data_IF_084188853135
#
_entry.id   IF_084188853135
#
_cell.length_a   1.000
_cell.length_b   1.000
_cell.length_c   1.000
_cell.angle_alpha   90.00
_cell.angle_beta   90.00
_cell.angle_gamma   90.00
#
_symmetry.space_group_name_H-M   'P 1'
#
loop_
_entity.id
_entity.type
_entity.pdbx_description
1 polymer ?
#
# COMPACT_ATOMS: atom_id res chain seq x y z
N UNK A 1 30.52 -4.05 16.02
CA UNK A 1 28.87 -3.36 16.31
C UNK A 1 28.46 -3.66 18.42
N UNK A 2 28.38 -2.71 18.99
CA UNK A 2 28.60 -2.70 20.36
C UNK A 2 26.79 -2.35 20.88
N UNK A 3 26.33 -3.52 21.98
CA UNK A 3 25.21 -2.63 22.16
C UNK A 3 24.57 -1.50 22.81
N UNK A 4 24.27 -0.48 22.63
CA UNK A 4 23.76 0.76 23.05
C UNK A 4 22.94 0.59 24.59
N UNK A 5 21.61 -0.05 23.94
CA UNK A 5 19.97 -0.64 24.34
C UNK A 5 19.78 -1.43 24.07
N UNK A 6 19.34 -2.70 24.85
CA UNK A 6 18.78 -4.24 24.28
C UNK A 6 16.73 -3.63 24.48
N UNK A 7 16.51 -3.39 23.47
CA UNK A 7 14.35 -3.55 23.01
C UNK A 7 14.07 -4.40 23.30
N UNK A 8 14.46 -5.71 23.36
CA UNK A 8 13.77 -6.90 23.56
C UNK A 8 15.06 -8.15 23.93
N UNK A 9 14.82 -9.53 23.43
CA UNK A 9 15.73 -10.59 23.21
C UNK A 9 16.33 -10.61 21.81
N UNK A 10 15.44 -10.28 20.91
CA UNK A 10 15.28 -10.55 19.46
C UNK A 10 15.97 -9.05 18.68
N UNK A 11 15.78 -8.23 19.75
CA UNK A 11 16.01 -6.81 18.83
C UNK A 11 17.17 -5.63 20.07
N UNK A 12 18.06 -5.30 19.29
CA UNK A 12 18.83 -3.87 19.73
C UNK A 12 19.82 -2.84 19.22
N UNK A 13 19.70 -1.48 20.06
CA UNK A 13 20.11 -0.75 19.63
C UNK A 13 21.71 -0.72 19.44
N UNK A 14 22.64 -0.62 18.57
CA UNK A 14 23.80 -0.83 18.47
C UNK A 14 24.92 0.34 17.88
N UNK A 15 25.94 0.51 18.40
CA UNK A 15 26.66 2.05 17.57
C UNK A 15 27.50 1.02 16.64
N UNK A 16 27.70 1.85 15.55
CA UNK A 16 28.51 1.38 14.49
C UNK A 16 29.09 2.32 13.42
N UNK A 17 30.09 2.79 13.48
CA UNK A 17 30.64 4.00 12.52
C UNK A 17 30.11 5.40 13.11
N UNK A 18 30.25 5.73 14.55
CA UNK A 18 29.10 6.99 15.41
C UNK A 18 27.95 7.08 14.62
N UNK A 19 26.89 5.99 14.82
CA UNK A 19 25.83 5.65 14.08
C UNK A 19 24.46 5.11 14.73
N UNK A 20 23.98 5.06 15.58
CA UNK A 20 23.49 4.05 16.01
C UNK A 20 22.24 3.22 14.94
N UNK A 21 22.29 1.93 15.47
CA UNK A 21 21.56 1.03 14.25
C UNK A 21 20.63 0.29 15.06
N UNK A 22 19.37 -0.26 14.69
CA UNK A 22 18.75 -1.23 15.11
C UNK A 22 18.97 -2.18 14.38
N UNK A 23 19.47 -3.77 15.04
CA UNK A 23 19.72 -5.11 14.75
C UNK A 23 18.19 -5.60 15.27
N UNK A 24 17.96 -6.46 14.49
CA UNK A 24 17.00 -7.83 14.55
C UNK A 24 17.56 -9.02 14.38
N UNK A 25 17.34 -9.67 15.13
CA UNK A 25 17.60 -11.07 14.37
C UNK A 25 17.31 -12.60 15.98
N UNK A 26 17.14 -13.55 15.35
CA UNK A 26 16.85 -14.72 16.80
C UNK A 26 17.74 -14.65 17.89
N UNK A 27 17.44 -14.40 18.90
CA UNK A 27 18.02 -14.09 20.02
C UNK A 27 19.23 -13.37 20.14
N UNK A 28 18.94 -12.21 19.40
CA UNK A 28 20.45 -11.78 19.06
C UNK A 28 20.81 -10.87 20.14
N UNK A 29 20.08 -10.31 21.15
CA UNK A 29 20.36 -9.54 22.83
C UNK A 29 19.72 -10.46 23.81
N UNK A 30 19.48 -12.17 23.50
CA UNK A 30 19.73 -12.97 24.63
C UNK A 30 20.91 -13.28 25.68
N UNK A 31 20.47 -12.99 27.11
CA UNK A 31 21.61 -13.01 28.13
C UNK A 31 23.06 -11.93 27.33
N UNK A 32 22.39 -10.44 26.62
CA UNK A 32 23.53 -9.68 26.59
C UNK A 32 23.04 -8.74 27.37
N UNK A 33 24.21 -7.90 27.59
CA UNK A 33 23.82 -6.64 28.23
C UNK A 33 24.41 -5.38 27.66
N UNK A 34 24.60 -3.97 28.02
CA UNK A 34 25.15 -3.08 27.74
C UNK A 34 26.46 -2.93 27.41
N UNK A 35 27.38 -2.45 25.91
CA UNK A 35 28.47 -2.86 25.86
C UNK A 35 28.88 -4.01 25.26
N UNK A 36 27.86 -5.37 24.93
CA UNK A 36 28.63 -6.14 24.66
C UNK A 36 28.20 -6.45 23.46
N UNK A 37 29.34 -7.07 22.76
CA UNK A 37 29.64 -7.80 20.90
C UNK A 37 28.40 -8.60 20.65
N UNK A 38 27.58 -7.84 19.31
CA UNK A 38 26.62 -8.86 19.16
C UNK A 38 26.96 -9.37 18.05
N UNK A 39 27.16 -10.80 17.57
CA UNK A 39 27.06 -11.94 16.30
C UNK A 39 26.78 -11.42 15.38
N UNK A 40 27.15 -10.99 14.38
CA UNK A 40 27.30 -10.22 13.06
C UNK A 40 26.18 -10.92 12.28
N UNK A 41 26.88 -12.67 12.62
CA UNK A 41 25.95 -13.80 11.50
C UNK A 41 24.73 -14.11 12.17
N UNK A 42 24.21 -13.51 13.09
CA UNK A 42 22.67 -13.44 13.78
C UNK A 42 21.79 -12.29 13.35
N UNK A 43 22.53 -11.16 13.02
CA UNK A 43 21.39 -10.28 12.01
C UNK A 43 20.77 -10.76 10.69
N UNK A 44 19.21 -10.49 11.05
CA UNK A 44 18.17 -10.61 10.19
C UNK A 44 18.29 -9.95 9.12
N UNK A 45 17.99 -8.63 10.21
CA UNK A 45 17.73 -7.25 9.57
C UNK A 45 18.77 -5.86 10.38
N UNK A 46 19.24 -5.36 9.79
CA UNK A 46 19.77 -3.67 10.01
C UNK A 46 19.47 -2.35 9.64
N UNK A 47 18.88 -1.63 10.28
CA UNK A 47 18.22 0.03 10.32
C UNK A 47 18.71 0.57 11.20
N UNK A 48 19.47 1.84 9.89
CA UNK A 48 20.11 3.20 10.50
C UNK A 48 18.90 4.00 11.37
N UNK A 49 19.19 4.28 12.43
CA UNK A 49 18.24 5.10 12.85
C UNK A 49 18.85 6.79 12.54
N UNK A 50 18.38 7.22 11.86
CA UNK A 50 17.75 8.42 11.56
C UNK A 50 16.87 9.33 11.94
N UNK A 51 16.86 9.84 13.44
CA UNK A 51 15.67 10.54 14.23
C UNK A 51 14.58 9.74 14.40
N UNK A 52 14.65 8.56 13.96
CA UNK A 52 13.30 7.53 14.11
C UNK A 52 13.05 6.69 15.69
N UNK A 53 12.63 7.44 16.45
CA UNK A 53 12.35 6.92 17.89
C UNK A 53 10.65 6.53 18.05
N UNK A 54 10.67 6.07 17.22
CA UNK A 54 9.11 5.26 17.13
C UNK A 54 9.29 3.88 17.30
N UNK A 55 10.51 3.29 16.43
CA UNK A 55 10.90 2.08 16.55
C UNK A 55 11.52 1.73 17.97
N UNK A 56 12.17 2.75 18.42
CA UNK A 56 12.40 2.09 19.63
C UNK A 56 10.88 2.16 20.92
N UNK A 57 10.45 2.50 20.86
CA UNK A 57 8.90 2.51 21.43
C UNK A 57 8.16 1.52 21.05
N UNK A 58 7.79 1.05 20.03
CA UNK A 58 7.22 -0.01 19.08
C UNK A 58 8.02 -1.54 19.50
N UNK A 59 9.15 -1.64 19.09
CA UNK A 59 9.82 -3.11 19.22
C UNK A 59 9.35 -3.98 20.58
N UNK A 60 9.34 -2.97 21.78
CA UNK A 60 9.79 -3.63 22.74
C UNK A 60 8.38 -4.28 23.07
N UNK A 61 6.66 -3.56 22.69
CA UNK A 61 6.13 -4.34 22.56
C UNK A 61 5.01 -4.92 22.02
N UNK A 62 6.21 -5.46 20.36
CA UNK A 62 5.61 -6.64 19.82
C UNK A 62 6.35 -7.73 20.35
N UNK A 63 5.45 -8.76 19.91
CA UNK A 63 5.77 -10.67 20.53
C UNK A 63 7.35 -10.94 19.93
N UNK A 64 7.51 -12.03 20.08
CA UNK A 64 8.50 -12.59 19.48
C UNK A 64 7.90 -13.04 18.12
N UNK A 65 7.10 -13.92 18.57
CA UNK A 65 5.93 -14.62 17.80
C UNK A 65 5.19 -13.46 16.65
N UNK A 66 4.87 -12.12 16.34
CA UNK A 66 4.35 -11.32 16.09
C UNK A 66 6.31 -11.20 15.19
N UNK A 67 7.05 -10.65 15.39
CA UNK A 67 8.50 -11.00 14.85
C UNK A 67 8.47 -11.80 14.18
N UNK A 68 8.66 -12.65 14.32
CA UNK A 68 8.79 -14.00 13.52
C UNK A 68 7.74 -14.00 12.15
N UNK A 69 6.66 -13.53 12.08
CA UNK A 69 5.09 -13.73 11.49
C UNK A 69 5.59 -12.84 10.97
N UNK A 70 5.94 -11.59 10.90
CA UNK A 70 6.33 -10.85 10.04
C UNK A 70 7.46 -10.69 9.42
N UNK A 71 8.84 -11.40 9.69
CA UNK A 71 9.63 -11.84 8.88
C UNK A 71 9.39 -12.30 7.76
N UNK A 72 8.85 -13.94 8.20
CA UNK A 72 8.41 -14.90 6.94
C UNK A 72 7.79 -14.29 6.28
N UNK A 73 6.45 -13.34 6.38
CA UNK A 73 5.36 -12.57 5.44
C UNK A 73 6.64 -11.85 4.23
N UNK A 74 7.26 -11.01 5.46
CA UNK A 74 8.11 -9.67 4.23
C UNK A 74 9.11 -11.26 3.31
N UNK A 75 9.91 -12.20 4.09
CA UNK A 75 10.60 -13.30 3.16
C UNK A 75 9.84 -13.67 1.77
N UNK A 76 8.60 -14.18 2.26
CA UNK A 76 7.55 -14.75 1.41
C UNK A 76 7.37 -13.34 0.00
N UNK A 77 7.23 -12.32 0.53
CA UNK A 77 6.64 -11.05 -0.13
C UNK A 77 8.29 -10.43 -1.02
N UNK A 78 9.38 -10.62 -0.81
CA UNK A 78 10.93 -10.67 -1.46
C UNK A 78 10.56 -11.41 -2.18
N UNK A 79 10.70 -12.74 -2.11
CA UNK A 79 10.62 -13.78 -3.22
C UNK A 79 9.43 -14.10 -4.50
N UNK A 80 8.26 -13.58 -3.57
CA UNK A 80 7.38 -13.74 -4.50
C UNK A 80 7.05 -12.59 -5.53
N UNK A 81 7.48 -11.50 -5.46
CA UNK A 81 7.96 -10.28 -5.69
C UNK A 81 9.34 -9.92 -6.50
N UNK A 82 10.13 -10.78 -6.40
CA UNK A 82 11.44 -10.74 -6.76
C UNK A 82 12.23 -9.41 -6.55
N UNK A 83 12.12 -8.54 -5.40
CA UNK A 83 12.71 -7.18 -5.32
C UNK A 83 12.76 -7.23 -3.76
N UNK A 84 14.00 -6.87 -3.50
CA UNK A 84 13.84 -5.93 -1.93
C UNK A 84 13.40 -5.18 -1.42
N UNK A 85 12.80 -5.19 -0.05
CA UNK A 85 11.87 -4.31 0.27
C UNK A 85 12.34 -3.39 1.24
N UNK A 86 12.11 -2.20 1.30
CA UNK A 86 12.50 -1.44 1.93
C UNK A 86 12.45 -1.91 3.46
N UNK A 87 13.78 -2.03 3.96
CA UNK A 87 14.02 -2.21 5.57
C UNK A 87 12.61 -2.01 7.02
N UNK A 88 12.64 -0.72 6.48
CA UNK A 88 11.61 -0.43 7.79
C UNK A 88 10.09 -0.94 7.42
N UNK A 89 9.50 -1.50 6.46
CA UNK A 89 8.58 -2.37 6.29
C UNK A 89 8.30 -3.20 7.83
N UNK A 90 10.18 -3.88 7.88
CA UNK A 90 9.64 -4.45 8.86
C UNK A 90 8.83 -4.23 10.34
N UNK A 91 9.20 -2.74 10.58
CA UNK A 91 8.68 -2.07 11.65
C UNK A 91 7.36 -1.83 11.67
N UNK A 92 7.04 -1.16 10.42
CA UNK A 92 5.80 -1.07 10.10
C UNK A 92 4.69 -2.25 10.19
N UNK A 93 4.94 -3.36 9.30
CA UNK A 93 3.99 -4.99 9.10
C UNK A 93 4.46 -5.35 10.83
N UNK A 94 5.34 -5.12 11.37
CA UNK A 94 5.08 -5.62 12.64
C UNK A 94 3.90 -5.02 13.59
N UNK A 95 4.39 -4.00 13.93
CA UNK A 95 3.34 -3.20 14.59
C UNK A 95 1.63 -3.28 14.07
N UNK A 96 1.47 -3.23 12.30
CA UNK A 96 0.02 -3.45 11.97
C UNK A 96 -0.12 -4.81 12.57
N UNK A 97 0.58 -5.96 11.92
CA UNK A 97 -0.24 -7.09 12.42
C UNK A 97 -0.09 -7.35 14.37
N UNK A 98 0.86 -6.80 14.52
CA UNK A 98 0.46 -6.45 16.36
C UNK A 98 -0.85 -6.43 16.98
N UNK A 99 -1.32 -5.12 16.39
CA UNK A 99 -2.43 -4.13 16.47
C UNK A 99 -4.30 -5.28 15.85
N UNK A 100 -3.51 -5.68 14.48
CA UNK A 100 -4.43 -6.45 14.11
C UNK A 100 -4.96 -8.06 14.51
N UNK A 101 -4.21 -8.65 15.32
CA UNK A 101 -4.14 -9.64 15.85
C UNK A 101 -4.79 -8.93 17.17
N UNK A 102 -4.51 -8.43 18.31
CA UNK A 102 -5.13 -8.19 19.43
C UNK A 102 -6.40 -7.57 19.12
N UNK A 103 -6.37 -7.01 18.02
CA UNK A 103 -8.08 -6.43 17.61
C UNK A 103 -8.80 -7.53 17.23
N UNK A 104 -8.42 -8.51 16.67
CA UNK A 104 -9.20 -9.95 16.14
C UNK A 104 -9.24 -10.78 17.73
N UNK A 105 -8.71 -10.42 18.56
CA UNK A 105 -8.79 -11.28 20.06
C UNK A 105 -9.97 -11.13 20.51
N UNK A 106 -9.83 -9.32 20.80
CA UNK A 106 -10.88 -8.62 21.13
C UNK A 106 -12.16 -8.45 20.38
N UNK A 107 -12.08 -9.35 19.69
CA UNK A 107 -13.23 -9.60 18.46
C UNK A 107 -13.74 -7.98 17.52
N UNK A 108 -12.74 -7.21 17.62
CA UNK A 108 -12.91 -5.83 16.69
C UNK A 108 -12.80 -6.46 15.40
N UNK A 109 -13.77 -5.85 14.44
CA UNK A 109 -12.83 -6.45 12.89
C UNK A 109 -13.20 -4.85 11.92
N UNK A 110 -12.00 -4.78 11.74
CA UNK A 110 -12.02 -3.37 10.85
C UNK A 110 -12.50 -3.55 9.10
N UNK A 111 -13.27 -3.06 8.62
CA UNK A 111 -13.55 -2.84 7.51
C UNK A 111 -12.60 -2.07 6.56
N UNK A 112 -12.08 -2.34 5.52
CA UNK A 112 -11.04 -1.86 4.42
C UNK A 112 -12.49 -1.52 3.63
N UNK A 113 -12.62 -0.28 3.24
CA UNK A 113 -13.41 0.60 1.84
C UNK A 113 -12.69 0.43 1.17
N UNK A 114 -11.68 0.17 0.79
CA UNK A 114 -10.68 0.31 -0.84
C UNK A 114 -10.42 -1.13 -1.02
N UNK A 115 -11.36 -2.50 -0.22
CA UNK A 115 -10.45 -3.52 -0.43
C UNK A 115 -10.73 -3.55 -1.99
N UNK A 116 -11.65 -3.49 -2.77
CA UNK A 116 -11.93 -3.97 -3.95
C UNK A 116 -10.73 -3.22 -5.00
N UNK A 117 -10.40 -1.84 -4.76
CA UNK A 117 -9.39 -0.75 -5.53
C UNK A 117 -8.18 -1.72 -4.98
N UNK A 118 -7.97 -1.91 -3.91
CA UNK A 118 -6.34 -2.35 -3.54
C UNK A 118 -5.86 -3.53 -3.87
N UNK A 119 -7.00 -4.49 -4.50
CA UNK A 119 -7.33 -5.95 -4.80
C UNK A 119 -6.74 -5.98 -6.14
N UNK A 120 -7.45 -4.86 -7.19
CA UNK A 120 -6.82 -4.27 -8.36
C UNK A 120 -5.73 -3.95 -9.00
N UNK A 121 -5.64 -2.30 -7.92
CA UNK A 121 -4.38 -1.83 -7.99
C UNK A 121 -2.77 -2.57 -7.77
N UNK A 122 -2.96 -3.66 -6.51
CA UNK A 122 -1.97 -3.98 -6.18
C UNK A 122 -2.22 -5.51 -6.04
N UNK A 123 -2.42 -6.05 -6.79
CA UNK A 123 -2.95 -7.36 -7.07
C UNK A 123 -1.62 -8.70 -6.85
N UNK A 124 -0.51 -8.43 -7.12
CA UNK A 124 0.70 -9.01 -6.34
C UNK A 124 0.56 -9.34 -5.04
N UNK A 125 0.30 -7.84 -4.42
CA UNK A 125 0.49 -7.47 -2.96
C UNK A 125 -0.48 -8.11 -2.05
N UNK A 126 -1.29 -8.07 -2.59
CA UNK A 126 -3.23 -8.81 -2.16
C UNK A 126 -2.87 -10.03 -2.06
N UNK A 127 -2.20 -10.20 -3.34
CA UNK A 127 -2.46 -12.18 -2.97
C UNK A 127 -1.36 -12.36 -2.70
N UNK A 128 -0.21 -12.15 -1.94
CA UNK A 128 0.88 -12.03 -0.61
C UNK A 128 -0.23 -11.93 0.12
N UNK A 129 -0.94 -11.13 0.64
CA UNK A 129 -1.81 -10.40 1.75
C UNK A 129 -2.71 -11.72 2.08
N UNK A 130 -3.45 -11.94 0.76
CA UNK A 130 -4.38 -13.72 1.51
C UNK A 130 -3.49 -14.73 1.62
N UNK A 131 -2.41 -14.82 0.88
CA UNK A 131 -0.99 -15.87 1.85
C UNK A 131 -0.77 -15.38 3.17
N UNK A 132 -0.38 -14.06 4.17
CA UNK A 132 0.15 -13.66 4.76
C UNK A 132 -1.30 -14.05 5.98
N UNK A 133 -2.56 -14.03 5.28
CA UNK A 133 -3.82 -14.15 6.85
C UNK A 133 -3.55 -15.72 6.75
N UNK A 134 -3.51 -16.83 5.41
CA UNK A 134 -3.76 -17.91 6.21
C UNK A 134 -2.59 -18.81 6.93
N UNK A 135 -1.71 -18.07 6.34
CA UNK A 135 -0.07 -18.26 7.20
C UNK A 135 0.28 -18.14 8.61
N UNK A 136 -0.90 -16.51 8.86
CA UNK A 136 -1.32 -16.41 10.23
C UNK A 136 -2.18 -17.61 11.14
N UNK A 137 -3.28 -17.77 10.65
CA UNK A 137 -4.13 -18.85 10.83
C UNK A 137 -3.85 -20.23 10.87
N UNK A 138 -2.62 -20.44 9.88
CA UNK A 138 -1.98 -22.11 10.44
C UNK A 138 -1.03 -22.21 11.68
N UNK A 139 -0.16 -20.74 11.94
CA UNK A 139 0.30 -20.83 12.86
C UNK A 139 0.48 -20.19 14.09
N UNK A 140 -0.85 -19.48 14.57
CA UNK A 140 -1.33 -19.40 15.84
C UNK A 140 -2.97 -19.54 15.61
N UNK A 141 -3.69 -20.00 14.86
CA UNK A 141 -4.75 -19.92 14.92
C UNK A 141 -6.18 -18.65 14.92
N UNK A 142 -5.36 -18.02 13.91
CA UNK A 142 -6.20 -16.80 14.48
C UNK A 142 -6.58 -16.22 12.70
N UNK A 143 -8.08 -16.66 12.92
CA UNK A 143 -8.28 -16.25 11.06
C UNK A 143 -8.58 -14.83 10.51
N UNK A 144 -7.74 -13.58 10.33
CA UNK A 144 -7.75 -12.61 9.99
C UNK A 144 -8.82 -12.53 8.91
N UNK A 145 -9.80 -11.52 8.93
CA UNK A 145 -10.35 -11.21 8.00
C UNK A 145 -10.05 -10.99 6.73
N UNK A 146 -10.24 -10.53 5.30
CA UNK A 146 -9.52 -10.54 4.13
C UNK A 146 -9.53 -9.01 3.97
N UNK A 147 -10.34 -8.38 4.87
CA UNK A 147 -9.53 -6.93 4.92
C UNK A 147 -8.61 -6.47 5.12
N UNK A 148 -7.75 -7.70 5.98
CA UNK A 148 -6.28 -7.19 6.65
C UNK A 148 -5.28 -8.05 5.72
N UNK A 149 -5.83 -8.86 4.46
CA UNK A 149 -4.57 -9.07 3.54
C UNK A 149 -5.06 -7.49 2.09
N UNK A 150 -5.54 -6.70 2.24
CA UNK A 150 -5.41 -5.53 1.89
C UNK A 150 -4.61 -4.48 2.42
N UNK A 151 -4.85 -4.52 4.07
CA UNK A 151 -3.51 -3.15 4.46
C UNK A 151 -2.43 -3.77 4.75
N UNK A 152 -2.17 -4.92 4.26
CA UNK A 152 -0.92 -6.34 4.41
C UNK A 152 -0.18 -5.35 3.00
N UNK A 153 -1.21 -5.86 1.42
CA UNK A 153 -1.55 -5.50 0.72
C UNK A 153 -0.16 -4.22 0.52
N UNK A 154 -1.07 -2.95 1.20
CA UNK A 154 -0.55 -1.71 1.20
C UNK A 154 0.84 -1.36 1.41
N UNK A 155 1.23 -1.83 2.76
CA UNK A 155 2.66 -2.20 3.53
C UNK A 155 3.27 -2.69 2.66
N UNK A 156 3.25 -3.92 1.84
CA UNK A 156 4.35 -4.62 0.90
C UNK A 156 4.52 -3.34 -0.17
N UNK A 157 2.94 -3.12 -1.06
CA UNK A 157 3.61 -2.00 -1.85
C UNK A 157 4.14 -0.73 -1.53
N UNK A 158 4.10 -0.36 -0.55
CA UNK A 158 4.64 1.04 -0.26
C UNK A 158 6.05 0.58 -0.01
N UNK A 159 6.76 -0.49 0.33
CA UNK A 159 7.76 -0.92 0.53
C UNK A 159 8.52 -1.07 -0.63
N UNK A 160 8.07 -1.60 -1.67
CA UNK A 160 8.39 -2.29 -3.35
C UNK A 160 8.84 -0.64 -3.76
N UNK A 161 8.16 0.52 -3.48
CA UNK A 161 8.69 1.63 -4.38
C UNK A 161 9.93 2.09 -3.61
N UNK A 162 10.98 2.67 -4.00
CA UNK A 162 12.05 3.27 -3.36
C UNK A 162 11.44 4.75 -2.44
N UNK A 163 10.81 5.50 -3.27
CA UNK A 163 10.15 6.32 -2.34
C UNK A 163 8.74 6.35 -1.87
N UNK A 164 8.19 4.88 -1.58
CA UNK A 164 6.92 4.68 -1.48
C UNK A 164 6.50 5.08 -0.22
N UNK A 165 5.81 5.66 -0.54
CA UNK A 165 4.34 6.40 0.91
C UNK A 165 3.03 5.57 1.12
N UNK A 166 3.17 4.99 2.08
CA UNK A 166 1.37 4.96 2.38
C UNK A 166 0.48 5.45 2.32
N UNK A 167 0.73 6.67 3.08
CA UNK A 167 -0.40 7.51 2.83
C UNK A 167 -0.68 8.13 1.54
N UNK A 168 0.06 8.25 0.31
CA UNK A 168 0.22 8.33 -0.86
C UNK A 168 -0.63 7.76 -1.74
N UNK A 169 0.02 5.95 -1.08
CA UNK A 169 -0.61 5.09 -1.79
C UNK A 169 -2.19 5.32 -1.49
N UNK A 170 -2.65 5.02 -0.26
CA UNK A 170 -3.86 5.39 0.35
C UNK A 170 -4.88 6.45 -0.32
N UNK A 171 -4.08 7.74 -0.96
CA UNK A 171 -4.91 8.39 -1.01
C UNK A 171 -4.89 8.55 -2.57
N UNK A 172 -3.56 7.85 -3.46
CA UNK A 172 -4.15 7.28 -4.83
C UNK A 172 -5.39 7.02 -4.81
N UNK A 173 -5.49 5.24 -4.40
CA UNK A 173 -6.59 4.79 -3.86
C UNK A 173 -8.09 4.99 -3.54
N UNK A 174 -7.80 6.36 -2.81
CA UNK A 174 -9.42 6.76 -2.33
C UNK A 174 -9.79 7.79 -3.48
N UNK A 175 -8.72 8.09 -4.25
CA UNK A 175 -9.20 9.35 -5.16
C UNK A 175 -10.01 8.17 -6.39
N UNK A 176 -9.02 7.21 -7.02
CA UNK A 176 -9.66 6.54 -7.50
C UNK A 176 -11.65 6.19 -7.65
N UNK A 177 -11.29 5.34 -5.98
CA UNK A 177 -12.43 5.24 -5.40
C UNK A 177 -13.49 6.44 -5.37
N UNK A 178 -13.12 7.49 -5.16
CA UNK A 178 -14.33 8.54 -5.41
C UNK A 178 -14.64 8.95 -6.97
N UNK A 179 -13.84 8.99 -7.85
CA UNK A 179 -13.94 8.71 -9.75
C UNK A 179 -15.33 8.01 -9.78
N UNK A 180 -14.83 6.75 -8.97
CA UNK A 180 -15.63 5.99 -9.52
C UNK A 180 -17.45 6.32 -9.23
N UNK A 181 -17.52 7.00 -8.02
CA UNK A 181 -18.76 7.08 -7.37
C UNK A 181 -19.51 8.28 -8.16
N UNK A 182 -18.45 9.10 -8.54
CA UNK A 182 -18.41 10.29 -9.35
C UNK A 182 -19.58 9.66 -10.51
N UNK A 183 -18.49 8.91 -11.73
CA UNK A 183 -19.33 8.45 -12.73
C UNK A 183 -20.61 7.61 -12.64
N UNK A 184 -21.01 6.86 -11.23
CA UNK A 184 -22.10 6.26 -10.82
C UNK A 184 -23.36 7.11 -10.44
N UNK A 185 -22.83 7.81 -9.94
CA UNK A 185 -23.97 9.14 -9.76
C UNK A 185 -24.55 9.70 -11.04
N UNK A 186 -23.06 10.62 -11.96
CA UNK A 186 -23.77 11.22 -12.99
C UNK A 186 -24.58 10.47 -13.81
N UNK A 187 -24.09 9.02 -13.80
CA UNK A 187 -25.43 8.36 -14.75
C UNK A 187 -25.89 7.50 -14.46
N UNK A 188 -26.52 7.56 -13.06
CA UNK A 188 -26.91 6.90 -12.47
C UNK A 188 -27.28 5.16 -12.72
N UNK A 189 -25.79 4.65 -12.80
CA UNK A 189 -25.05 3.43 -13.02
C UNK A 189 -24.69 2.48 -11.77
N UNK A 190 -24.85 1.39 -11.72
CA UNK A 190 -24.13 0.68 -10.56
C UNK A 190 -23.20 -0.35 -11.41
N UNK A 191 -21.58 -0.16 -10.38
CA UNK A 191 -20.44 -1.05 -11.44
C UNK A 191 -20.07 -2.10 -10.34
N UNK A 192 -20.64 -3.75 -10.25
CA UNK A 192 -19.71 -3.93 -9.88
C UNK A 192 -18.80 -4.22 -9.61
N UNK A 193 -18.53 -4.32 -8.64
CA UNK A 193 -16.88 -4.36 -7.63
C UNK A 193 -16.19 -5.95 -8.16
N UNK A 194 -15.33 -5.79 -8.62
CA UNK A 194 -14.71 -6.81 -9.35
C UNK A 194 -15.04 -7.41 -10.51
N UNK A 195 -15.70 -6.58 -11.20
CA UNK A 195 -16.09 -7.01 -12.30
C UNK A 195 -15.42 -6.03 -13.39
N UNK A 196 -15.33 -7.19 -14.92
CA UNK A 196 -14.23 -6.73 -16.27
C UNK A 196 -14.22 -4.78 -16.51
N UNK A 197 -15.78 -3.98 -16.05
CA UNK A 197 -15.58 -2.89 -16.69
C UNK A 197 -15.18 -2.02 -15.82
N UNK A 198 -15.16 -2.82 -14.01
CA UNK A 198 -15.07 -1.54 -12.65
C UNK A 198 -13.36 -1.66 -12.81
N UNK A 199 -13.01 -2.96 -13.14
CA UNK A 199 -11.04 -3.56 -13.22
C UNK A 199 -10.62 -2.62 -13.74
N UNK A 200 -10.85 -2.68 -15.37
CA UNK A 200 -10.45 -1.48 -16.50
C UNK A 200 -10.81 0.19 -16.13
N UNK A 201 -11.92 0.11 -16.05
CA UNK A 201 -11.68 1.95 -15.41
C UNK A 201 -10.65 1.78 -14.48
N UNK A 202 -10.62 1.21 -13.29
CA UNK A 202 -9.74 1.31 -12.60
C UNK A 202 -7.91 1.56 -12.49
N UNK A 203 -7.79 0.53 -14.01
CA UNK A 203 -6.76 0.75 -14.43
C UNK A 203 -6.29 1.97 -15.16
N UNK A 204 -7.16 2.63 -15.67
CA UNK A 204 -7.49 3.53 -16.43
C UNK A 204 -6.61 4.97 -15.74
N UNK A 205 -7.57 5.27 -14.72
CA UNK A 205 -7.65 6.26 -13.34
C UNK A 205 -6.10 6.06 -13.14
N UNK A 206 -5.77 5.35 -12.36
CA UNK A 206 -3.83 4.79 -12.08
C UNK A 206 -3.24 5.10 -12.93
N UNK A 207 -3.48 5.16 -14.63
CA UNK A 207 -2.64 6.09 -15.61
C UNK A 207 -2.80 7.55 -15.24
N UNK A 208 -4.42 7.72 -15.59
CA UNK A 208 -4.25 9.08 -15.38
C UNK A 208 -3.58 10.21 -13.77
N UNK A 209 -3.64 9.68 -12.78
CA UNK A 209 -3.36 9.91 -11.57
C UNK A 209 -1.89 10.04 -11.82
N UNK A 210 -1.14 8.75 -12.29
CA UNK A 210 0.46 8.89 -12.61
C UNK A 210 1.02 9.99 -13.12
N UNK A 211 0.55 9.79 -14.60
CA UNK A 211 0.58 10.86 -15.26
C UNK A 211 0.48 12.75 -15.04
N UNK A 212 -0.40 12.68 -13.90
CA UNK A 212 -0.28 14.33 -13.73
C UNK A 212 1.22 14.42 -12.66
N UNK A 213 1.69 13.56 -12.45
CA UNK A 213 2.91 13.70 -11.66
C UNK A 213 4.41 13.53 -12.67
N UNK A 214 3.63 13.41 -13.83
CA UNK A 214 5.65 13.42 -14.69
C UNK A 214 5.15 13.73 -16.28
N UNK A 215 5.95 14.28 -16.67
CA UNK A 215 6.29 15.17 -18.13
C UNK A 215 6.22 14.16 -19.05
N UNK A 216 5.03 13.21 -19.03
CA UNK A 216 4.87 11.80 -20.02
C UNK A 216 4.18 12.36 -21.52
N UNK A 217 4.91 11.74 -22.46
CA UNK A 217 4.46 12.33 -23.65
C UNK A 217 2.55 12.42 -24.15
N UNK A 218 2.43 13.07 -25.12
CA UNK A 218 0.99 13.74 -24.80
C UNK A 218 0.44 11.90 -26.00
N UNK A 219 -1.19 12.19 -25.37
CA UNK A 219 -1.27 11.22 -26.03
C UNK A 219 -2.66 11.17 -26.97
N UNK A 220 -3.11 12.72 -26.51
CA UNK A 220 -4.41 12.84 -27.93
C UNK A 220 -3.49 14.44 -28.18
N UNK A 221 -3.82 14.65 -29.61
CA UNK A 221 -3.55 15.71 -30.37
C UNK A 221 -5.19 16.73 -30.08
N UNK A 222 -4.76 17.83 -30.33
CA UNK A 222 -5.83 18.97 -30.19
C UNK A 222 -7.22 18.48 -31.41
N UNK A 223 -6.93 17.86 -32.43
CA UNK A 223 -8.36 17.41 -33.88
C UNK A 223 -9.02 16.20 -32.86
N UNK A 224 -8.14 15.66 -31.98
CA UNK A 224 -9.08 14.12 -31.47
C UNK A 224 -9.31 14.83 -30.39
N UNK A 225 -9.07 15.66 -29.64
CA UNK A 225 -10.04 16.53 -28.30
C UNK A 225 -11.06 16.88 -28.75
N UNK A 226 -11.21 17.59 -29.65
CA UNK A 226 -12.69 18.28 -30.34
C UNK A 226 -13.12 17.35 -30.70
N UNK A 227 -13.12 16.48 -31.46
CA UNK A 227 -13.63 14.89 -31.57
C UNK A 227 -14.10 14.31 -30.84
N UNK A 228 -13.61 14.10 -30.02
CA UNK A 228 -14.20 13.19 -28.53
C UNK A 228 -15.19 14.09 -27.71
N UNK A 229 -15.33 15.73 -27.74
CA UNK A 229 -15.59 16.49 -27.09
C UNK A 229 -17.18 16.72 -28.24
N UNK A 230 -17.08 16.45 -29.31
CA UNK A 230 -18.00 16.63 -30.30
C UNK A 230 -19.20 15.36 -29.99
N UNK A 231 -18.37 14.34 -30.32
CA UNK A 231 -19.15 12.64 -30.19
C UNK A 231 -19.51 12.34 -29.01
N UNK A 232 -18.35 12.65 -27.74
CA UNK A 232 -18.97 11.86 -26.66
C UNK A 232 -19.74 13.17 -25.78
N UNK A 233 -20.35 14.27 -25.83
CA UNK A 233 -20.61 15.35 -25.01
C UNK A 233 -20.88 14.85 -23.37
N UNK A 234 -22.01 13.87 -23.27
CA UNK A 234 -22.37 13.21 -22.14
C UNK A 234 -21.19 13.19 -21.09
N UNK A 235 -20.17 12.28 -21.61
CA UNK A 235 -19.16 11.79 -21.02
C UNK A 235 -18.09 12.55 -20.94
N UNK A 236 -17.99 13.63 -21.33
CA UNK A 236 -17.06 14.73 -21.58
C UNK A 236 -17.38 15.91 -20.32
N UNK A 237 -18.50 15.55 -20.10
CA UNK A 237 -18.91 16.93 -19.39
C UNK A 237 -19.10 15.74 -17.88
N UNK A 238 -19.07 14.80 -17.67
CA UNK A 238 -18.52 13.81 -16.48
C UNK A 238 -16.91 14.05 -16.54
N UNK A 239 -16.69 13.83 -17.37
CA UNK A 239 -14.75 13.91 -17.29
C UNK A 239 -14.50 15.39 -16.32
N UNK A 240 -15.25 16.17 -17.33
CA UNK A 240 -14.94 18.00 -16.43
C UNK A 240 -15.39 17.78 -14.85
N UNK A 241 -16.21 17.34 -14.90
CA UNK A 241 -17.28 17.45 -13.34
C UNK A 241 -16.26 16.67 -12.55
N UNK A 242 -15.77 15.92 -12.50
CA UNK A 242 -14.14 14.92 -12.33
C UNK A 242 -13.11 15.69 -12.17
N UNK A 243 -12.62 16.20 -13.27
CA UNK A 243 -11.72 17.33 -13.25
C UNK A 243 -11.65 18.36 -12.29
N UNK A 244 -12.93 19.31 -12.27
CA UNK A 244 -13.17 20.29 -11.23
C UNK A 244 -13.39 19.72 -9.65
N UNK A 245 -13.88 18.43 -9.26
CA UNK A 245 -13.88 17.49 -8.33
C UNK A 245 -11.87 17.52 -7.70
N UNK A 246 -11.67 16.99 -8.38
CA UNK A 246 -9.99 16.62 -8.19
C UNK A 246 -9.65 17.93 -7.92
N UNK A 247 -9.36 18.97 -8.38
CA UNK A 247 -8.84 20.28 -8.18
C UNK A 247 -9.73 21.01 -7.13
N UNK A 248 -10.71 20.66 -6.51
CA UNK A 248 -11.17 21.58 -5.35
C UNK A 248 -10.76 20.64 -4.36
N UNK A 249 -10.69 19.11 -4.49
CA UNK A 249 -10.70 18.81 -2.97
C UNK A 249 -9.02 18.18 -2.54
N UNK A 250 -8.32 18.10 -4.16
CA UNK A 250 -6.97 17.14 -3.87
C UNK A 250 -5.80 18.24 -4.25
N UNK A 251 -6.53 19.64 -4.83
CA UNK A 251 -5.55 20.34 -6.03
C UNK A 251 -4.73 19.57 -7.22
N UNK A 252 -5.65 18.87 -7.43
CA UNK A 252 -4.68 18.24 -8.61
C UNK A 252 -5.70 18.61 -10.50
N UNK A 253 -4.49 19.36 -10.73
CA UNK A 253 -4.83 19.69 -12.38
C UNK A 253 -4.37 18.89 -13.38
N UNK A 254 -5.95 18.87 -14.00
CA UNK A 254 -5.90 17.27 -15.07
C UNK A 254 -5.61 18.28 -16.35
N UNK A 255 -4.61 17.78 -17.12
CA UNK A 255 -4.89 18.84 -18.80
C UNK A 255 -5.84 18.18 -19.51
N UNK A 256 -5.99 18.81 -20.10
CA UNK A 256 -7.47 18.48 -21.61
C UNK A 256 -7.27 17.21 -21.99
N UNK A 257 -6.16 16.61 -22.29
CA UNK A 257 -5.72 15.12 -22.77
C UNK A 257 -6.03 14.12 -22.13
N UNK A 258 -6.06 14.54 -20.22
CA UNK A 258 -6.33 13.50 -19.51
C UNK A 258 -8.03 13.30 -19.22
N UNK A 259 -8.89 14.74 -19.42
CA UNK A 259 -10.00 14.81 -19.57
C UNK A 259 -10.65 14.04 -20.97
N UNK A 260 -9.83 14.17 -21.97
CA UNK A 260 -10.16 13.13 -23.18
C UNK A 260 -10.01 11.93 -22.73
N UNK A 261 -8.97 11.13 -22.28
CA UNK A 261 -8.86 10.32 -22.14
C UNK A 261 -9.56 9.75 -21.37
N UNK A 262 -10.12 10.46 -19.87
CA UNK A 262 -11.03 9.60 -19.42
C UNK A 262 -12.65 9.43 -19.55
N UNK A 263 -12.92 10.41 -20.79
CA UNK A 263 -14.13 10.19 -21.44
C UNK A 263 -14.15 9.26 -22.10
N UNK A 264 -12.98 8.86 -23.05
CA UNK A 264 -13.49 7.70 -23.81
C UNK A 264 -13.89 6.29 -22.91
N UNK A 265 -13.64 6.43 -21.69
CA UNK A 265 -12.90 5.09 -20.92
C UNK A 265 -14.23 5.11 -19.94
N UNK A 266 -15.07 6.62 -20.04
CA UNK A 266 -16.63 6.82 -19.40
C UNK A 266 -17.45 6.51 -20.42
N UNK A 267 -17.38 6.47 -21.73
CA UNK A 267 -18.23 6.27 -23.02
C UNK A 267 -18.17 5.36 -23.19
N UNK A 268 -17.02 3.93 -23.27
CA UNK A 268 -17.22 2.56 -23.35
C UNK A 268 -17.35 1.92 -22.02
N UNK A 269 -17.92 2.33 -21.07
CA UNK A 269 -18.53 1.92 -19.68
C UNK A 269 -20.03 2.14 -20.07
N UNK A 270 -20.45 3.55 -20.52
CA UNK A 270 -21.74 3.83 -20.40
C UNK A 270 -22.74 2.89 -22.11
N UNK A 271 -21.41 2.71 -23.18
CA UNK A 271 -22.04 2.00 -24.45
C UNK A 271 -21.70 0.44 -24.32
N UNK A 272 -21.76 -0.45 -22.80
CA UNK A 272 -21.51 -1.40 -22.93
C UNK A 272 -23.26 -1.56 -21.89
N UNK A 273 -24.35 -1.79 -22.69
CA UNK A 273 -25.79 -2.38 -22.52
C UNK A 273 -25.31 -3.93 -21.86
N UNK A 274 -25.59 -4.21 -20.80
CA UNK A 274 -25.49 -5.45 -20.31
C UNK A 274 -24.72 -6.65 -20.80
#
# INVERSE_FOLDING_TARGET
MKIKKILNNNAAIVVEDNQEKIVIGSGIAFNKGKNDLINRNKIDKLFVMKNDNHAEQLLPQISVEHMALTQEIIQHAEDSLQVKLNPHIFIALADHLSFAIERYENGIFIKNKLLSEIRILYKKEFDIGIWAINYIEDKIGIRMPIDEAAFIALHLHTASVPSGNLQVSLRQTSIINEIIHIIQDYFSIHLEEGGLSYERLITHLRYTLYRTDETMERTMDEEMLIMVRKKFPASYNCAETIAEHLFQQHGLLLSTEEIGYITIHIERLRSRKG
#
